data_IF_051723781973
#
_entry.id   IF_051723781973
#
_cell.length_a   1.000
_cell.length_b   1.000
_cell.length_c   1.000
_cell.angle_alpha   90.00
_cell.angle_beta   90.00
_cell.angle_gamma   90.00
#
_symmetry.space_group_name_H-M   'P 1'
#
loop_
_entity.id
_entity.type
_entity.pdbx_description
1 polymer ?
#
# COMPACT_ATOMS: atom_id res chain seq x y z
N UNK A 1 -13.92 47.49 -26.63
CA UNK A 1 -14.00 46.53 -25.60
C UNK A 1 -12.78 45.34 -25.83
N UNK A 2 -12.05 44.86 -25.79
CA UNK A 2 -11.33 43.79 -26.45
C UNK A 2 -11.67 42.50 -25.31
N UNK A 3 -12.19 41.34 -25.58
CA UNK A 3 -12.51 40.36 -24.56
C UNK A 3 -11.29 39.67 -24.80
N UNK A 4 -10.21 39.44 -23.85
CA UNK A 4 -8.99 38.33 -23.05
C UNK A 4 -10.21 36.81 -23.10
N UNK A 5 -10.04 35.86 -24.14
CA UNK A 5 -10.22 34.83 -23.76
C UNK A 5 -8.93 34.06 -22.94
N UNK A 6 -8.96 33.65 -21.94
CA UNK A 6 -7.79 33.04 -21.15
C UNK A 6 -8.37 31.34 -21.54
N UNK A 7 -7.26 30.72 -22.24
CA UNK A 7 -7.60 28.55 -22.80
C UNK A 7 -6.76 28.85 -21.32
N UNK A 8 -7.87 27.79 -20.43
CA UNK A 8 -7.31 27.02 -18.91
C UNK A 8 -6.80 25.20 -19.83
N UNK A 9 -5.11 25.63 -19.83
CA UNK A 9 -5.10 24.53 -20.18
C UNK A 9 -5.06 23.45 -18.75
N UNK A 10 -6.08 22.57 -19.08
CA UNK A 10 -5.74 21.14 -18.01
C UNK A 10 -4.30 20.59 -17.85
N UNK A 11 -3.79 20.88 -16.50
CA UNK A 11 -2.75 20.04 -16.53
C UNK A 11 -2.52 18.39 -16.54
N UNK A 12 -1.50 18.42 -17.66
CA UNK A 12 -1.71 16.79 -18.22
C UNK A 12 -1.18 15.95 -16.53
N UNK A 13 -1.48 15.11 -16.13
CA UNK A 13 -0.79 14.55 -15.02
C UNK A 13 0.15 13.52 -15.12
N UNK A 14 1.73 14.06 -15.52
CA UNK A 14 2.81 13.66 -15.84
C UNK A 14 2.86 11.99 -14.61
N UNK A 15 2.62 10.69 -15.19
CA UNK A 15 2.49 9.57 -14.32
C UNK A 15 4.24 9.68 -14.10
N UNK A 16 4.89 9.22 -12.91
CA UNK A 16 5.97 8.89 -12.57
C UNK A 16 6.14 7.49 -13.69
N UNK A 17 7.19 7.58 -14.20
CA UNK A 17 7.75 6.36 -15.32
C UNK A 17 9.40 6.42 -14.47
N UNK A 18 9.23 5.71 -13.71
CA UNK A 18 10.75 5.04 -13.23
C UNK A 18 11.01 4.61 -14.87
N UNK A 19 12.62 4.36 -15.58
CA UNK A 19 13.06 3.85 -16.23
C UNK A 19 13.07 2.17 -16.39
N UNK A 20 13.03 1.81 -15.06
CA UNK A 20 13.39 0.25 -15.03
C UNK A 20 12.99 -0.78 -14.16
N UNK A 21 11.57 -0.55 -13.74
CA UNK A 21 10.93 -1.47 -13.12
C UNK A 21 9.47 -0.67 -13.38
N UNK A 22 8.43 -2.02 -14.05
CA UNK A 22 6.93 -1.65 -14.17
C UNK A 22 6.70 -1.56 -12.51
N UNK A 23 6.76 -0.59 -12.53
CA UNK A 23 6.19 0.54 -10.53
C UNK A 23 4.84 -0.17 -10.26
N UNK A 24 4.41 -1.13 -10.05
CA UNK A 24 3.19 -1.39 -9.40
C UNK A 24 2.73 -1.15 -8.70
N UNK A 25 1.62 -0.38 -8.33
CA UNK A 25 0.75 0.24 -7.71
C UNK A 25 1.09 -0.35 -5.65
N UNK A 26 0.91 0.40 -5.07
CA UNK A 26 0.86 -0.20 -3.53
C UNK A 26 -0.27 -0.30 -3.60
N UNK A 27 -0.98 -1.52 -2.43
CA UNK A 27 -1.68 -2.19 -2.06
C UNK A 27 -2.36 -1.20 -1.27
N UNK A 28 -3.52 -0.87 -1.66
CA UNK A 28 -4.29 0.08 -0.71
C UNK A 28 -5.10 0.02 0.35
N UNK A 29 -5.07 -0.40 1.53
CA UNK A 29 -5.65 -0.62 2.45
C UNK A 29 -5.76 0.36 3.35
N UNK A 30 -6.20 1.36 3.32
CA UNK A 30 -6.63 2.60 4.10
C UNK A 30 -7.70 2.72 4.03
N UNK A 31 -8.38 3.21 5.57
CA UNK A 31 -9.49 4.00 5.66
C UNK A 31 -10.39 2.85 5.48
N UNK A 32 -10.21 0.97 5.94
CA UNK A 32 -11.23 0.06 5.99
C UNK A 32 -11.67 0.46 7.73
N UNK A 33 -11.36 1.02 8.37
CA UNK A 33 -11.63 1.09 9.89
C UNK A 33 -11.50 -0.40 10.18
N UNK A 34 -9.99 -1.16 9.75
CA UNK A 34 -9.54 -1.92 10.60
C UNK A 34 -8.91 -2.14 11.85
N UNK A 35 -9.72 -2.78 12.73
CA UNK A 35 -9.30 -2.89 13.93
C UNK A 35 -8.05 -3.95 14.42
N UNK A 36 -8.27 -5.09 13.55
CA UNK A 36 -6.80 -6.08 12.67
C UNK A 36 -6.70 -6.49 11.55
N UNK A 37 -5.33 -6.88 11.43
CA UNK A 37 -5.29 -7.33 10.02
C UNK A 37 -5.85 -8.08 9.20
N UNK A 38 -7.00 -8.77 9.80
CA UNK A 38 -7.55 -9.97 9.36
C UNK A 38 -9.01 -9.21 9.18
N UNK A 39 -9.23 -7.64 9.56
CA UNK A 39 -10.56 -6.88 9.35
C UNK A 39 -10.20 -6.61 8.03
N UNK A 40 -8.74 -5.80 7.83
CA UNK A 40 -8.36 -5.84 6.45
C UNK A 40 -8.51 -6.34 4.98
N UNK A 41 -8.71 -7.58 5.38
CA UNK A 41 -8.02 -8.73 4.12
C UNK A 41 -9.20 -9.09 2.77
N UNK A 42 -10.77 -8.41 3.03
CA UNK A 42 -11.43 -8.64 1.87
C UNK A 42 -11.04 -8.09 0.58
N UNK A 43 -10.39 -6.67 -0.07
CA UNK A 43 -9.78 -6.13 -1.05
C UNK A 43 -8.99 -4.65 -0.80
N UNK A 44 -7.95 -4.60 -1.61
CA UNK A 44 -7.41 -3.11 -1.73
C UNK A 44 -8.47 -2.26 -2.35
N UNK A 45 -8.50 -1.49 -1.65
CA UNK A 45 -9.25 -0.21 -2.80
C UNK A 45 -8.44 0.29 -4.22
N UNK A 46 -9.66 0.07 -4.78
CA UNK A 46 -9.21 0.50 -6.23
C UNK A 46 -9.05 2.17 -5.93
N UNK A 47 -7.82 2.73 -6.53
CA UNK A 47 -8.17 4.30 -6.63
C UNK A 47 -8.25 5.04 -8.43
N UNK A 48 -9.36 5.68 -8.25
CA UNK A 48 -9.80 5.88 -9.40
C UNK A 48 -8.81 6.80 -9.98
N UNK A 49 -8.33 6.57 -11.32
CA UNK A 49 -7.05 6.81 -12.02
C UNK A 49 -6.03 5.94 -11.96
N UNK A 50 -5.89 5.41 -10.79
CA UNK A 50 -4.49 4.71 -10.35
C UNK A 50 -4.38 3.70 -11.52
N UNK A 51 -3.56 2.98 -11.11
CA UNK A 51 -2.53 1.65 -12.02
C UNK A 51 -3.75 0.69 -11.62
N UNK A 52 -3.97 -0.82 -12.52
CA UNK A 52 -4.78 -1.72 -12.45
C UNK A 52 -3.87 -2.54 -11.43
N UNK A 53 -4.52 -3.00 -10.48
CA UNK A 53 -3.89 -3.91 -9.61
C UNK A 53 -3.73 -5.41 -9.97
N UNK A 54 -2.86 -6.36 -10.34
CA UNK A 54 -2.46 -7.57 -11.44
C UNK A 54 -2.38 -8.53 -9.95
N UNK A 55 -3.34 -9.50 -10.35
CA UNK A 55 -3.74 -11.00 -9.46
C UNK A 55 -2.68 -11.63 -9.98
N UNK A 56 -2.54 -13.21 -8.95
CA UNK A 56 -2.01 -13.89 -9.65
C UNK A 56 -2.77 -15.07 -8.33
N UNK A 57 -3.92 -15.29 -8.55
CA UNK A 57 -4.73 -16.56 -7.91
C UNK A 57 -5.57 -15.52 -6.94
N UNK A 58 -5.26 -15.68 -5.37
CA UNK A 58 -5.41 -14.67 -4.47
C UNK A 58 -4.26 -13.98 -3.79
N UNK A 59 -3.42 -13.70 -4.22
CA UNK A 59 -2.29 -13.35 -4.08
C UNK A 59 -2.21 -11.48 -5.15
N UNK A 60 -1.35 -11.18 -4.64
CA UNK A 60 -1.24 -9.57 -5.74
C UNK A 60 0.38 -9.33 -6.30
N UNK A 61 0.70 -9.07 -7.24
CA UNK A 61 2.16 -8.24 -7.43
C UNK A 61 1.94 -6.93 -7.12
N UNK A 62 2.79 -6.31 -6.09
CA UNK A 62 3.17 -5.25 -5.70
C UNK A 62 4.02 -4.94 -5.00
N UNK A 63 4.85 -3.82 -4.91
CA UNK A 63 5.97 -3.54 -3.67
C UNK A 63 6.03 -2.64 -2.82
N UNK A 64 4.29 -2.44 -2.63
CA UNK A 64 3.87 -2.00 -1.63
C UNK A 64 2.72 -1.92 -0.78
N UNK A 65 2.57 -1.63 0.13
CA UNK A 65 1.27 -1.83 1.24
C UNK A 65 0.88 -0.59 1.70
N UNK A 66 0.27 -0.13 1.66
CA UNK A 66 -0.86 0.90 2.95
C UNK A 66 -1.76 0.55 3.34
N UNK A 67 -1.42 0.79 4.90
CA UNK A 67 -1.89 -0.07 5.96
C UNK A 67 -2.58 1.22 7.10
N UNK A 68 -2.43 2.80 6.18
CA UNK A 68 -2.18 3.71 6.99
C UNK A 68 -4.03 4.42 7.63
N UNK A 69 -4.38 5.04 8.09
CA UNK A 69 -5.56 5.20 8.68
C UNK A 69 -6.69 4.44 9.00
N UNK A 70 -5.97 3.41 9.55
CA UNK A 70 -6.83 2.34 10.30
C UNK A 70 -7.00 2.86 11.62
N UNK A 71 -7.79 1.59 12.84
CA UNK A 71 -7.72 1.50 13.86
C UNK A 71 -6.71 -0.12 14.22
N UNK A 72 -5.63 -0.11 13.57
CA UNK A 72 -5.12 -1.38 13.89
C UNK A 72 -4.39 -1.39 15.55
N UNK A 73 -4.75 -2.17 15.91
CA UNK A 73 -4.55 -2.14 17.76
C UNK A 73 -3.97 -4.12 18.03
N UNK A 74 -3.46 -4.96 16.70
CA UNK A 74 -3.39 -6.08 17.27
C UNK A 74 -1.69 -6.11 17.23
N UNK A 75 -1.20 -7.50 17.68
CA UNK A 75 0.23 -7.27 17.38
C UNK A 75 1.02 -7.53 16.27
N UNK A 76 1.71 -6.80 16.21
CA UNK A 76 2.63 -6.50 14.93
C UNK A 76 3.31 -7.41 14.48
N UNK A 77 3.74 -8.78 14.97
CA UNK A 77 4.24 -9.91 14.90
C UNK A 77 3.61 -10.40 13.70
N UNK A 78 2.29 -10.07 13.37
CA UNK A 78 0.71 -10.86 12.47
C UNK A 78 1.24 -10.16 11.41
N UNK A 79 1.90 -8.92 11.02
CA UNK A 79 2.26 -8.30 9.89
C UNK A 79 2.76 -9.23 8.69
N UNK A 80 4.37 -9.75 9.11
CA UNK A 80 4.68 -11.12 8.27
C UNK A 80 4.21 -11.90 7.42
N UNK A 81 3.10 -12.25 8.18
CA UNK A 81 1.97 -13.36 8.17
C UNK A 81 1.33 -12.75 7.09
N UNK A 82 0.50 -11.70 7.15
CA UNK A 82 -0.18 -10.59 6.73
C UNK A 82 0.44 -10.83 4.96
N UNK A 83 1.57 -10.52 4.74
CA UNK A 83 2.30 -9.67 3.63
C UNK A 83 2.76 -11.47 3.19
N UNK A 84 2.73 -12.39 3.72
CA UNK A 84 3.21 -13.84 2.78
C UNK A 84 2.04 -14.11 1.89
N UNK A 85 0.31 -13.95 2.82
CA UNK A 85 -0.81 -14.17 2.17
C UNK A 85 -1.64 -13.23 1.17
N UNK A 86 -0.82 -12.13 1.41
CA UNK A 86 -1.31 -11.17 0.22
C UNK A 86 -0.73 -11.05 -0.45
N UNK A 87 0.40 -11.08 -0.77
CA UNK A 87 1.99 -10.65 -1.74
C UNK A 87 2.04 -12.04 -2.90
N UNK A 88 2.43 -12.31 -4.19
CA UNK A 88 2.86 -12.88 -4.64
C UNK A 88 4.46 -13.22 -4.21
N UNK A 89 5.13 -11.84 -4.32
CA UNK A 89 6.90 -11.95 -3.71
C UNK A 89 6.90 -10.73 -2.25
N UNK A 90 6.52 -11.45 -1.42
CA UNK A 90 6.62 -10.95 -0.14
C UNK A 90 8.00 -10.38 0.17
N UNK A 91 9.24 -10.68 -0.44
CA UNK A 91 10.74 -10.50 -0.27
C UNK A 91 10.86 -9.30 -0.69
N UNK A 92 9.80 -8.65 -2.09
CA UNK A 92 10.30 -7.61 -2.83
C UNK A 92 9.19 -6.56 -2.40
N UNK A 93 8.95 -6.66 -1.32
CA UNK A 93 7.93 -5.48 -0.69
C UNK A 93 9.17 -4.50 -0.67
N UNK A 94 8.96 -3.15 -1.18
CA UNK A 94 9.80 -2.27 -0.57
C UNK A 94 9.23 -1.08 0.21
N UNK A 95 7.71 -0.94 0.41
CA UNK A 95 7.15 0.09 1.48
C UNK A 95 5.86 -0.71 1.62
N UNK A 96 5.88 0.16 3.58
CA UNK A 96 5.35 -0.64 4.34
C UNK A 96 4.85 0.95 4.80
N UNK A 97 3.28 1.39 4.72
CA UNK A 97 2.59 2.37 5.25
C UNK A 97 1.79 1.85 6.43
N UNK A 98 2.32 2.05 8.07
CA UNK A 98 1.38 1.60 8.92
C UNK A 98 1.04 2.99 9.68
N UNK A 99 1.21 4.24 9.25
CA UNK A 99 1.07 5.80 9.92
C UNK A 99 -0.51 5.83 10.31
N UNK A 100 -0.75 6.22 11.31
CA UNK A 100 -2.25 6.48 11.85
C UNK A 100 -2.78 5.46 12.28
N UNK A 101 -2.38 4.52 13.10
CA UNK A 101 -2.84 3.17 13.51
C UNK A 101 -2.51 3.18 14.92
N UNK A 102 -2.97 2.22 15.74
CA UNK A 102 -2.90 2.39 17.16
C UNK A 102 -1.88 1.48 17.74
N UNK A 103 -0.88 0.88 17.01
CA UNK A 103 0.05 0.01 17.41
C UNK A 103 0.54 0.53 18.83
N UNK A 104 0.59 -0.37 19.49
CA UNK A 104 1.37 0.43 21.02
C UNK A 104 2.76 0.26 20.91
N UNK A 105 3.53 -0.97 20.57
CA UNK A 105 4.37 -1.51 20.29
C UNK A 105 4.80 -1.64 18.82
N UNK A 106 6.43 -1.44 19.42
CA UNK A 106 7.31 -2.12 18.36
C UNK A 106 7.94 -3.31 18.33
N UNK A 107 8.01 -4.38 17.25
CA UNK A 107 8.75 -5.71 18.06
C UNK A 107 9.95 -5.37 18.21
N UNK A 108 10.25 -5.92 19.56
CA UNK A 108 11.94 -5.67 19.65
C UNK A 108 12.53 -6.72 18.67
N UNK A 109 13.30 -5.99 17.39
CA UNK A 109 14.32 -7.25 16.39
C UNK A 109 14.82 -7.85 17.01
N UNK A 110 14.25 -9.50 17.46
CA UNK A 110 15.59 -9.91 18.60
C UNK A 110 16.39 -9.77 16.98
N UNK A 111 17.92 -9.79 17.52
CA UNK A 111 18.92 -10.38 16.77
C UNK A 111 18.96 -11.70 16.82
N UNK A 112 18.99 -11.95 15.39
CA UNK A 112 18.84 -13.76 15.14
C UNK A 112 20.01 -13.93 15.43
N UNK A 113 20.46 -14.61 16.60
CA UNK A 113 21.88 -15.13 17.10
C UNK A 113 21.92 -15.86 15.66
N UNK A 114 22.68 -15.85 14.50
CA UNK A 114 23.29 -16.57 13.62
C UNK A 114 24.37 -17.13 14.47
N UNK A 115 24.07 -18.91 14.74
CA UNK A 115 24.34 -19.69 15.19
C UNK A 115 25.54 -20.28 14.29
#
# INVERSE_FOLDING_TARGET
>A
MASLTVKRTTPTIQKRVDNHAQSLPPLDYSFHNAQKLEDAVAEPRVVPGGQKLIKQGDKYHSHGINLNHNALNGPVETLPDFIRTTLVDPNALSTLDLSFNEFTEIPTVRKNNIK
#
